data_IF_074453384015
#
_entry.id   IF_074453384015
#
_cell.length_a   1.000
_cell.length_b   1.000
_cell.length_c   1.000
_cell.angle_alpha   90.00
_cell.angle_beta   90.00
_cell.angle_gamma   90.00
#
_symmetry.space_group_name_H-M   'P 1'
#
loop_
_entity.id
_entity.type
_entity.pdbx_description
1 polymer ?
#
# COMPACT_ATOMS: atom_id res chain seq x y z
N UNK A 1 -37.66 4.86 0.86
CA UNK A 1 -36.35 3.78 -0.03
C UNK A 1 -35.07 4.08 -0.37
N UNK A 2 -34.73 5.33 -0.70
CA UNK A 2 -33.65 6.41 -0.97
C UNK A 2 -32.92 6.70 0.40
N UNK A 3 -33.30 6.71 1.44
CA UNK A 3 -32.24 6.79 2.45
C UNK A 3 -31.92 5.59 3.29
N UNK A 4 -32.50 4.44 3.11
CA UNK A 4 -31.87 3.24 3.40
C UNK A 4 -30.71 2.82 2.75
N UNK A 5 -30.76 2.92 1.43
CA UNK A 5 -29.14 2.72 0.38
C UNK A 5 -28.52 4.12 0.57
N UNK A 6 -28.81 5.23 1.59
CA UNK A 6 -27.75 5.98 1.36
C UNK A 6 -26.73 5.40 2.76
N UNK A 7 -27.76 4.97 3.67
CA UNK A 7 -26.83 4.05 4.82
C UNK A 7 -26.10 3.04 4.61
N UNK A 8 -26.71 2.47 3.50
CA UNK A 8 -25.83 1.19 3.33
C UNK A 8 -24.60 1.71 2.58
N UNK A 9 -24.63 2.62 1.51
CA UNK A 9 -23.30 3.00 0.82
C UNK A 9 -22.13 3.62 1.44
N UNK A 10 -22.87 4.42 2.86
CA UNK A 10 -21.96 4.75 4.17
C UNK A 10 -21.35 3.49 4.78
N UNK A 11 -21.94 2.47 4.47
CA UNK A 11 -21.33 1.40 5.59
C UNK A 11 -20.38 0.80 4.91
N UNK A 12 -20.64 0.79 3.40
CA UNK A 12 -20.01 0.10 2.73
C UNK A 12 -18.37 0.80 2.30
N UNK A 13 -18.81 2.25 2.02
CA UNK A 13 -17.40 2.90 1.66
C UNK A 13 -16.63 2.91 3.28
N UNK A 14 -17.06 3.01 4.68
CA UNK A 14 -16.30 2.60 5.56
C UNK A 14 -15.96 1.18 5.65
N UNK A 15 -16.66 0.12 5.23
CA UNK A 15 -15.52 -0.87 5.23
C UNK A 15 -14.91 -0.92 4.44
N UNK A 16 -14.76 -0.44 2.57
CA UNK A 16 -13.57 -0.59 2.26
C UNK A 16 -12.44 0.78 3.03
N UNK A 17 -12.56 1.08 3.32
CA UNK A 17 -11.60 1.87 4.20
C UNK A 17 -11.16 0.89 4.98
N UNK A 18 -11.59 0.76 5.92
CA UNK A 18 -11.07 -0.67 6.98
C UNK A 18 -10.58 -1.60 6.45
N UNK A 19 -10.94 -2.02 5.74
CA UNK A 19 -10.08 -3.27 4.35
C UNK A 19 -9.17 -2.79 3.89
N UNK A 20 -8.80 -1.51 3.51
CA UNK A 20 -7.67 -0.73 2.85
C UNK A 20 -6.90 -0.89 3.75
N UNK A 21 -7.01 -0.33 4.82
CA UNK A 21 -5.98 0.17 6.39
C UNK A 21 -5.29 -1.55 6.39
N UNK A 22 -6.48 -2.57 6.71
CA UNK A 22 -5.61 -3.60 7.05
C UNK A 22 -4.60 -4.42 5.77
N UNK A 23 -5.16 -4.07 4.44
CA UNK A 23 -4.76 -4.77 3.47
C UNK A 23 -2.79 -3.41 3.52
N UNK A 24 -3.24 -2.32 3.60
CA UNK A 24 -1.72 -1.72 3.66
C UNK A 24 -0.62 -2.03 4.99
N UNK A 25 -1.34 -2.70 5.89
CA UNK A 25 -0.44 -3.30 7.20
C UNK A 25 0.36 -4.29 6.49
N UNK A 26 -0.57 -4.96 6.02
CA UNK A 26 -0.05 -6.45 5.39
C UNK A 26 0.70 -6.39 4.51
N UNK A 27 0.72 -5.27 3.56
CA UNK A 27 1.69 -5.36 2.49
C UNK A 27 2.46 -4.37 3.00
N UNK A 28 2.79 -3.47 3.97
CA UNK A 28 4.22 -3.30 4.69
C UNK A 28 4.56 -4.42 5.79
N UNK A 29 4.12 -5.66 6.19
CA UNK A 29 4.78 -6.39 7.15
C UNK A 29 5.14 -7.66 5.68
N UNK A 30 4.52 -7.77 4.68
CA UNK A 30 5.16 -8.21 3.82
C UNK A 30 6.24 -7.41 2.83
N UNK A 31 6.07 -6.34 2.72
CA UNK A 31 7.49 -5.40 2.35
C UNK A 31 8.67 -5.71 3.42
N UNK A 32 8.45 -5.35 4.84
CA UNK A 32 9.13 -6.15 5.61
C UNK A 32 10.30 -7.16 5.49
N UNK A 33 9.19 -8.29 5.65
CA UNK A 33 9.52 -9.65 5.70
C UNK A 33 10.46 -9.60 4.20
N UNK A 34 10.07 -9.84 2.79
CA UNK A 34 10.55 -9.80 1.33
C UNK A 34 12.42 -8.62 1.93
N UNK A 35 12.19 -7.88 2.46
CA UNK A 35 13.36 -6.83 2.75
C UNK A 35 14.24 -7.76 2.93
N UNK A 36 13.95 -8.01 4.41
CA UNK A 36 14.59 -9.05 5.23
C UNK A 36 15.30 -10.09 4.81
N UNK A 37 14.51 -10.78 3.94
CA UNK A 37 15.10 -12.31 3.01
C UNK A 37 15.89 -11.77 1.78
N UNK A 38 15.55 -10.44 1.01
CA UNK A 38 16.37 -10.07 0.60
C UNK A 38 17.90 -9.28 0.85
N UNK A 39 18.21 -8.92 2.26
CA UNK A 39 19.30 -8.49 2.80
C UNK A 39 19.87 -9.72 2.69
N UNK A 40 19.56 -10.77 3.35
CA UNK A 40 19.85 -12.34 3.38
C UNK A 40 20.66 -12.69 2.45
N UNK A 41 19.49 -12.61 1.22
CA UNK A 41 20.11 -13.07 -0.46
C UNK A 41 20.78 -12.37 -0.97
N UNK A 42 21.42 -11.14 -0.13
CA UNK A 42 22.02 -9.99 -0.65
C UNK A 42 23.70 -10.46 -1.35
N UNK A 43 23.93 -11.73 -0.42
CA UNK A 43 25.30 -11.98 -0.17
C UNK A 43 25.43 -13.36 -1.44
N UNK A 44 24.75 -13.55 -1.91
CA UNK A 44 24.56 -14.81 -3.18
C UNK A 44 24.38 -13.40 -4.66
N UNK A 45 23.66 -12.42 -4.75
CA UNK A 45 22.90 -11.53 -5.99
C UNK A 45 22.91 -9.98 -5.50
N UNK A 46 23.69 -9.33 -5.44
CA UNK A 46 23.34 -8.45 -4.70
C UNK A 46 22.39 -7.26 -6.02
N UNK A 47 22.75 -7.38 -7.12
CA UNK A 47 22.08 -6.56 -8.36
C UNK A 47 20.26 -6.84 -8.24
N UNK A 48 20.32 -8.10 -8.10
CA UNK A 48 18.61 -8.46 -8.11
C UNK A 48 17.76 -8.25 -6.66
N UNK A 49 18.46 -7.93 -5.56
CA UNK A 49 18.63 -7.76 -4.46
C UNK A 49 18.22 -5.98 -3.99
N UNK A 50 18.99 -4.85 -4.46
CA UNK A 50 19.08 -3.58 -4.98
C UNK A 50 17.73 -3.39 -5.62
N UNK A 51 17.24 -4.04 -6.98
CA UNK A 51 16.27 -3.95 -8.07
C UNK A 51 15.32 -4.03 -7.00
N UNK A 52 14.90 -5.15 -5.81
CA UNK A 52 14.11 -5.03 -5.59
C UNK A 52 13.70 -4.50 -4.30
N UNK A 53 14.42 -3.51 -3.66
CA UNK A 53 14.74 -3.07 -2.62
C UNK A 53 14.20 -1.84 -3.37
N UNK A 54 14.51 -1.70 -4.12
CA UNK A 54 14.38 -0.21 -4.98
C UNK A 54 12.79 0.01 -5.40
N UNK A 55 12.48 -0.94 -5.98
CA UNK A 55 10.98 -0.95 -6.85
C UNK A 55 10.02 -0.89 -5.33
N UNK A 56 10.09 -2.19 -4.19
CA UNK A 56 9.66 -1.72 -2.47
C UNK A 56 9.77 -0.53 -2.26
N UNK A 57 10.88 -0.11 -1.98
CA UNK A 57 10.90 1.54 -2.04
C UNK A 57 10.52 2.62 -2.87
N UNK A 58 10.67 1.98 -4.02
CA UNK A 58 9.68 3.26 -4.71
C UNK A 58 8.10 3.19 -4.91
N UNK A 59 7.77 1.83 -4.68
CA UNK A 59 6.45 1.65 -4.63
C UNK A 59 5.85 2.60 -2.74
N UNK A 60 6.53 1.95 -1.67
CA UNK A 60 6.02 2.49 -0.82
C UNK A 60 5.98 4.22 -0.85
N UNK A 61 7.48 4.57 -1.26
CA UNK A 61 7.66 6.18 -1.12
C UNK A 61 6.61 6.99 -2.54
N UNK A 62 6.35 6.44 -3.31
CA UNK A 62 5.52 7.26 -4.54
C UNK A 62 4.03 7.01 -4.03
N UNK A 63 3.52 6.25 -3.11
CA UNK A 63 2.55 6.12 -2.35
C UNK A 63 1.61 7.09 -1.73
N UNK A 64 2.60 7.76 -1.10
CA UNK A 64 2.30 9.54 -0.64
C UNK A 64 1.93 10.34 -0.89
N UNK A 65 3.08 10.99 -2.17
CA UNK A 65 2.40 11.78 -3.32
C UNK A 65 1.94 11.64 -4.30
N UNK A 66 1.81 10.54 -4.63
CA UNK A 66 0.18 9.93 -5.57
C UNK A 66 -1.02 10.34 -4.80
N UNK A 67 -1.25 10.23 -3.16
CA UNK A 67 -1.57 10.35 -2.37
C UNK A 67 -2.84 11.76 -2.37
N UNK A 68 -1.34 12.66 -2.50
CA UNK A 68 -1.47 14.09 -2.37
C UNK A 68 -1.76 14.32 -3.47
N UNK A 69 -1.43 14.18 -4.69
CA UNK A 69 -1.74 14.64 -6.11
C UNK A 69 -3.31 14.64 -6.39
N UNK A 70 -3.72 13.12 -5.90
CA UNK A 70 -5.28 12.98 -6.02
C UNK A 70 -6.18 13.47 -4.98
N UNK A 71 -5.59 13.94 -4.00
CA UNK A 71 -6.38 14.89 -3.25
C UNK A 71 -6.50 16.50 -3.50
N UNK A 72 -5.23 17.00 -3.82
CA UNK A 72 -5.02 18.28 -4.92
C UNK A 72 -5.54 18.49 -6.08
N UNK A 73 -5.74 17.20 -6.81
CA UNK A 73 -6.63 17.48 -8.02
C UNK A 73 -8.22 17.65 -7.98
N UNK A 74 -8.84 16.59 -6.41
CA UNK A 74 -10.23 16.29 -6.54
C UNK A 74 -10.56 17.55 -5.72
N UNK A 75 -9.61 18.28 -4.84
CA UNK A 75 -10.26 19.04 -4.24
C UNK A 75 -9.76 20.65 -4.67
#
# INVERSE_FOLDING_TARGET
MSLAWGIVAAVVLMALIAVSRVLRLFLFAFALAAGGLLLLHWRDNPAEATAALAAMGAGIGLAGPARRLVVRTVF
#
